data_IF_220108821950
#
_entry.id   IF_220108821950
#
_cell.length_a   1.000
_cell.length_b   1.000
_cell.length_c   1.000
_cell.angle_alpha   90.00
_cell.angle_beta   90.00
_cell.angle_gamma   90.00
#
_symmetry.space_group_name_H-M   'P 1'
#
loop_
_entity.id
_entity.type
_entity.pdbx_description
1 polymer ?
#
# COMPACT_ATOMS: atom_id res chain seq x y z
N UNK A 1 36.75 -21.76 -30.05
CA UNK A 1 36.23 -20.79 -29.46
C UNK A 1 34.83 -21.19 -28.45
N UNK A 2 35.34 -21.12 -27.20
CA UNK A 2 33.66 -21.23 -26.26
C UNK A 2 33.37 -19.86 -25.91
N UNK A 3 32.07 -19.80 -26.70
CA UNK A 3 31.40 -19.04 -26.31
C UNK A 3 30.67 -19.31 -25.22
N UNK A 4 30.95 -18.82 -23.98
CA UNK A 4 30.37 -18.25 -22.68
C UNK A 4 28.90 -17.51 -22.78
N UNK A 5 28.18 -18.49 -22.54
CA UNK A 5 26.75 -17.55 -22.46
C UNK A 5 26.76 -17.23 -21.04
N UNK A 6 26.80 -15.54 -21.28
CA UNK A 6 27.09 -15.12 -19.85
C UNK A 6 25.35 -14.90 -19.79
N UNK A 7 24.84 -15.84 -18.77
CA UNK A 7 23.46 -15.74 -18.24
C UNK A 7 23.21 -14.66 -16.87
N UNK A 8 22.03 -13.99 -17.53
CA UNK A 8 22.59 -12.41 -16.87
C UNK A 8 22.30 -12.55 -15.30
N UNK A 9 22.81 -13.01 -14.18
CA UNK A 9 22.30 -13.13 -12.98
C UNK A 9 20.83 -12.26 -12.68
N UNK A 10 19.96 -12.91 -12.66
CA UNK A 10 18.87 -11.94 -12.31
C UNK A 10 18.97 -11.22 -11.07
N UNK A 11 19.75 -10.01 -10.42
CA UNK A 11 19.24 -9.74 -9.46
C UNK A 11 18.06 -9.36 -9.36
N UNK A 12 17.98 -9.79 -7.84
CA UNK A 12 16.04 -9.45 -7.23
C UNK A 12 16.56 -8.04 -6.82
N UNK A 13 16.63 -6.99 -7.78
CA UNK A 13 17.02 -5.75 -7.37
C UNK A 13 15.53 -5.34 -6.37
N UNK A 14 15.70 -5.84 -5.50
CA UNK A 14 14.78 -5.09 -4.29
C UNK A 14 15.30 -3.41 -3.69
N UNK A 15 14.61 -2.76 -4.31
CA UNK A 15 14.11 -1.27 -3.67
C UNK A 15 13.78 -0.88 -2.52
N UNK A 16 14.61 -0.50 -1.38
CA UNK A 16 14.14 0.07 -0.08
C UNK A 16 13.89 1.34 -0.13
N UNK A 17 12.82 1.78 0.60
CA UNK A 17 13.18 3.19 0.99
C UNK A 17 11.76 3.46 2.37
N UNK A 18 12.39 5.23 2.90
CA UNK A 18 11.79 5.25 4.06
C UNK A 18 11.42 6.55 3.49
N UNK A 19 9.70 6.37 4.02
CA UNK A 19 9.21 7.84 4.17
C UNK A 19 8.32 7.94 5.65
N UNK A 20 9.06 9.18 6.33
CA UNK A 20 8.03 9.77 7.44
C UNK A 20 6.68 9.78 6.59
N UNK A 21 5.31 10.02 8.02
CA UNK A 21 3.85 10.18 7.77
C UNK A 21 3.90 11.95 8.06
N UNK A 22 2.34 12.34 8.15
CA UNK A 22 2.51 13.46 9.02
C UNK A 22 2.05 12.91 10.01
N UNK A 23 2.49 12.25 10.41
CA UNK A 23 2.76 11.77 12.48
C UNK A 23 4.01 11.13 12.51
N UNK A 24 4.94 11.67 13.81
CA UNK A 24 5.76 10.99 14.24
C UNK A 24 6.04 8.99 13.37
N UNK A 25 5.43 8.70 12.47
CA UNK A 25 5.84 6.93 12.30
C UNK A 25 6.14 7.25 11.01
N UNK A 26 7.25 6.35 10.72
CA UNK A 26 7.57 6.05 9.52
C UNK A 26 7.44 4.56 8.98
N UNK A 27 7.94 4.73 7.81
CA UNK A 27 7.47 3.14 6.87
C UNK A 27 8.93 3.19 6.03
N UNK A 28 9.19 1.72 6.06
CA UNK A 28 10.21 1.06 5.39
C UNK A 28 9.20 0.26 4.22
N UNK A 29 9.13 0.71 2.83
CA UNK A 29 8.76 0.19 2.00
C UNK A 29 9.98 -0.74 1.19
N UNK A 30 9.59 -1.88 0.81
CA UNK A 30 10.33 -2.44 0.05
C UNK A 30 9.54 -3.02 -1.34
N UNK A 31 10.26 -2.66 -2.53
CA UNK A 31 9.90 -2.77 -3.59
C UNK A 31 10.38 -3.78 -4.41
N UNK A 32 9.67 -5.36 -4.85
CA UNK A 32 10.17 -6.16 -5.61
C UNK A 32 9.44 -6.83 -7.15
N UNK A 33 9.86 -7.32 -7.53
CA UNK A 33 9.01 -7.37 -8.98
C UNK A 33 7.72 -8.17 -8.85
N UNK A 34 7.30 -8.71 -7.48
CA UNK A 34 6.21 -9.48 -7.22
C UNK A 34 5.49 -9.16 -6.14
N UNK A 35 5.87 -8.07 -5.44
CA UNK A 35 5.29 -7.46 -4.06
C UNK A 35 5.63 -6.33 -3.37
N UNK A 36 4.65 -5.46 -2.75
CA UNK A 36 5.46 -4.16 -2.40
C UNK A 36 4.78 -5.01 -0.89
N UNK A 37 6.06 -4.78 -0.15
CA UNK A 37 6.15 -4.64 1.61
C UNK A 37 6.20 -3.77 2.53
N UNK A 38 5.47 -3.46 3.21
CA UNK A 38 5.32 -2.03 4.39
C UNK A 38 5.43 -1.99 5.65
N UNK A 39 6.31 -1.48 6.09
CA UNK A 39 6.58 -1.97 7.41
C UNK A 39 6.28 -0.82 8.39
N UNK A 40 5.46 -0.62 9.11
CA UNK A 40 5.63 0.55 10.19
C UNK A 40 6.76 0.76 11.41
N UNK A 41 7.15 1.48 11.74
CA UNK A 41 8.21 1.61 12.61
C UNK A 41 7.34 1.78 14.20
N UNK A 42 6.08 1.72 14.25
CA UNK A 42 5.13 1.79 15.34
C UNK A 42 4.46 0.62 15.18
N UNK A 43 4.51 -0.90 14.59
CA UNK A 43 3.63 -1.75 14.45
C UNK A 43 4.57 -2.87 13.96
N UNK A 44 4.50 -3.86 15.23
CA UNK A 44 4.95 -5.31 14.71
C UNK A 44 4.16 -6.14 13.84
N UNK A 45 4.14 -6.18 12.33
CA UNK A 45 4.50 -6.80 11.64
C UNK A 45 4.30 -5.74 9.99
N UNK A 46 4.65 -6.36 9.33
CA UNK A 46 4.46 -6.14 7.99
C UNK A 46 3.28 -6.29 6.94
N UNK A 47 3.05 -5.07 6.22
CA UNK A 47 1.92 -5.15 5.40
C UNK A 47 2.86 -5.87 4.07
N UNK A 48 1.52 -6.91 3.64
CA UNK A 48 2.58 -7.65 2.59
C UNK A 48 1.18 -7.31 1.25
N UNK A 49 1.75 -6.95 -0.16
CA UNK A 49 1.01 -6.55 -1.23
C UNK A 49 1.33 -7.32 -2.30
N UNK A 50 0.74 -8.13 -3.00
CA UNK A 50 1.28 -9.34 -3.81
C UNK A 50 0.48 -9.45 -4.91
N UNK A 51 1.41 -8.80 -6.04
CA UNK A 51 0.99 -8.33 -7.66
C UNK A 51 0.85 -9.50 -8.03
N UNK A 52 -0.66 -9.08 -8.74
CA UNK A 52 -1.95 -9.75 -9.67
C UNK A 52 -2.32 -9.18 -11.18
N UNK A 53 -2.06 -9.73 -11.99
CA UNK A 53 -2.70 -8.86 -13.66
C UNK A 53 -2.37 -7.19 -13.42
N UNK A 54 -1.08 -6.77 -13.48
CA UNK A 54 -0.73 -5.68 -13.02
C UNK A 54 -1.07 -4.37 -12.03
N UNK A 55 -1.89 -5.00 -10.96
CA UNK A 55 -2.59 -4.25 -9.89
C UNK A 55 -2.06 -5.17 -8.45
N UNK A 56 -2.29 -5.16 -7.12
CA UNK A 56 -1.46 -5.05 -5.59
C UNK A 56 -2.65 -5.19 -5.14
N UNK A 57 -2.75 -6.85 -4.52
CA UNK A 57 -3.13 -7.27 -3.23
C UNK A 57 -3.13 -7.78 -2.19
N UNK A 58 -3.58 -7.64 -0.95
CA UNK A 58 -3.45 -7.49 -0.01
C UNK A 58 -3.26 -8.83 0.10
N UNK A 59 -2.37 -9.45 1.03
CA UNK A 59 -1.70 -10.44 0.94
C UNK A 59 -2.71 -11.58 2.47
N UNK A 60 -3.50 -10.78 3.30
CA UNK A 60 -4.41 -11.20 4.11
C UNK A 60 -5.41 -11.71 3.77
N UNK A 61 -5.78 -11.00 2.55
CA UNK A 61 -7.36 -11.20 2.63
C UNK A 61 -7.83 -11.43 1.32
N UNK A 62 -6.45 -11.17 0.19
CA UNK A 62 -6.26 -11.25 -1.00
C UNK A 62 -7.36 -10.09 -1.68
N UNK A 63 -7.61 -8.88 -1.39
CA UNK A 63 -8.21 -7.83 -1.28
C UNK A 63 -7.82 -6.76 -2.06
N UNK A 64 -8.31 -5.97 -3.54
CA UNK A 64 -7.64 -5.12 -4.21
C UNK A 64 -7.24 -3.94 -3.11
N UNK A 65 -5.85 -3.36 -3.34
CA UNK A 65 -5.30 -2.67 -2.35
C UNK A 65 -4.92 -1.53 -3.17
N UNK A 66 -3.95 -1.73 -4.20
CA UNK A 66 -3.44 -0.54 -5.07
C UNK A 66 -3.89 -0.97 -6.50
N UNK A 67 -4.58 0.32 -7.06
CA UNK A 67 -4.61 -0.17 -8.68
C UNK A 67 -4.26 1.47 -9.42
N UNK A 68 -3.73 1.09 -10.48
CA UNK A 68 -3.31 2.33 -10.91
C UNK A 68 -4.31 1.83 -12.65
N UNK A 69 -5.44 1.09 -12.73
CA UNK A 69 -6.36 0.73 -13.68
C UNK A 69 -7.45 1.71 -13.48
N UNK A 70 -7.82 1.42 -12.31
CA UNK A 70 -9.31 1.62 -11.91
C UNK A 70 -9.82 2.27 -10.58
N UNK A 71 -10.46 3.00 -10.80
CA UNK A 71 -11.20 3.95 -9.44
C UNK A 71 -11.92 2.24 -8.79
N UNK A 72 -12.00 2.36 -7.58
CA UNK A 72 -12.46 1.19 -6.95
C UNK A 72 -13.02 1.74 -5.22
N UNK A 73 -14.32 1.32 -5.04
CA UNK A 73 -14.63 1.21 -3.59
C UNK A 73 -14.91 -0.39 -3.21
N UNK A 74 -13.93 -0.62 -1.89
CA UNK A 74 -14.54 -1.86 -1.46
C UNK A 74 -14.54 -1.59 0.21
N UNK A 75 -15.97 -2.87 0.33
CA UNK A 75 -15.96 -3.01 1.95
C UNK A 75 -15.48 -4.21 2.53
N UNK A 76 -14.82 -4.42 3.38
CA UNK A 76 -14.75 -5.45 3.91
C UNK A 76 -14.78 -5.41 5.49
N UNK A 77 -15.18 -6.66 5.96
CA UNK A 77 -14.85 -6.74 7.88
C UNK A 77 -14.00 -7.69 8.00
N UNK A 78 -13.64 -7.44 9.33
CA UNK A 78 -12.87 -8.06 9.95
C UNK A 78 -12.64 -8.29 11.50
N UNK A 79 -12.85 -9.07 12.04
CA UNK A 79 -13.11 -9.39 13.64
C UNK A 79 -14.13 -8.76 13.97
N UNK A 80 -15.53 -8.75 12.84
CA UNK A 80 -16.49 -7.20 13.20
C UNK A 80 -16.61 -5.74 13.36
N UNK A 81 -14.91 -5.78 13.01
CA UNK A 81 -14.77 -4.27 12.20
C UNK A 81 -15.09 -4.09 10.93
N UNK A 82 -16.24 -3.10 10.73
CA UNK A 82 -16.22 -2.54 9.03
C UNK A 82 -15.17 -2.03 8.74
N UNK A 83 -14.44 -2.05 7.16
CA UNK A 83 -13.65 -0.81 6.60
C UNK A 83 -14.13 -0.78 5.17
N UNK A 84 -13.66 0.24 4.66
CA UNK A 84 -13.98 0.57 3.58
C UNK A 84 -12.85 1.12 2.64
N UNK A 85 -12.37 0.84 1.90
CA UNK A 85 -10.91 0.86 0.87
C UNK A 85 -11.08 1.81 -0.13
N UNK A 86 -10.56 2.94 -0.86
CA UNK A 86 -11.45 3.88 -1.42
C UNK A 86 -10.00 3.74 -2.51
N UNK A 87 -9.74 3.39 -3.75
CA UNK A 87 -8.77 3.66 -4.64
C UNK A 87 -8.84 4.52 -5.85
N UNK A 88 -8.31 5.73 -6.17
CA UNK A 88 -8.45 6.50 -7.19
C UNK A 88 -7.59 7.05 -7.55
N UNK A 89 -7.64 7.48 -8.79
CA UNK A 89 -7.06 8.40 -9.52
C UNK A 89 -7.14 9.52 -9.61
N UNK A 90 -6.16 10.26 -9.44
CA UNK A 90 -6.09 11.34 -9.16
C UNK A 90 -5.09 12.64 -10.25
N UNK A 91 -5.34 13.63 -10.50
CA UNK A 91 -4.57 14.74 -11.67
C UNK A 91 -3.15 14.02 -11.38
N UNK A 92 -2.63 14.93 -12.13
CA UNK A 92 -0.86 14.57 -12.89
C UNK A 92 -0.47 13.26 -12.57
N UNK A 93 -1.17 11.95 -12.99
CA UNK A 93 -0.68 10.81 -13.02
C UNK A 93 -0.74 9.95 -12.04
N UNK A 94 -1.23 10.72 -10.46
CA UNK A 94 -0.80 10.37 -9.25
C UNK A 94 -2.27 9.64 -8.88
N UNK A 95 -2.11 8.24 -8.31
CA UNK A 95 -3.13 7.34 -7.62
C UNK A 95 -3.06 7.31 -5.99
N UNK A 96 -4.16 7.29 -5.42
CA UNK A 96 -4.41 7.05 -4.02
C UNK A 96 -5.01 6.12 -3.50
N UNK A 97 -4.66 5.20 -2.36
CA UNK A 97 -5.83 4.13 -1.93
C UNK A 97 -5.79 4.86 -0.07
N UNK A 98 -6.75 4.94 -0.26
CA UNK A 98 -7.47 5.44 1.35
C UNK A 98 -8.35 4.25 1.84
N UNK A 99 -7.94 4.24 3.68
CA UNK A 99 -8.54 2.91 4.30
C UNK A 99 -9.15 4.48 5.29
N UNK A 100 -10.77 3.59 5.70
CA UNK A 100 -11.14 4.12 6.54
C UNK A 100 -12.12 2.85 7.49
N UNK A 101 -12.18 3.25 8.55
CA UNK A 101 -13.01 2.55 9.47
C UNK A 101 -14.59 2.83 9.48
N UNK A 102 -15.30 2.17 9.61
CA UNK A 102 -16.68 2.57 8.93
C UNK A 102 -17.46 2.46 10.42
N UNK A 103 -18.05 3.50 10.86
CA UNK A 103 -19.16 2.99 12.19
C UNK A 103 -20.74 2.41 11.68
N UNK A 104 -20.93 1.64 13.05
CA UNK A 104 -22.14 1.37 13.26
C UNK A 104 -23.32 2.06 12.13
N UNK A 105 -23.19 3.57 12.23
CA UNK A 105 -23.96 4.75 11.71
C UNK A 105 -24.00 4.59 10.38
N UNK A 106 -22.28 3.57 9.74
CA UNK A 106 -21.77 4.31 8.24
C UNK A 106 -21.43 5.63 8.28
N UNK A 107 -20.98 5.96 9.15
CA UNK A 107 -19.67 7.35 9.03
C UNK A 107 -18.30 6.67 9.04
N UNK A 108 -17.52 6.96 8.19
CA UNK A 108 -16.26 7.20 8.13
C UNK A 108 -15.33 7.53 8.07
N UNK A 109 -14.41 7.18 9.44
CA UNK A 109 -13.69 7.62 10.43
C UNK A 109 -12.06 7.31 9.32
N UNK A 110 -11.30 8.85 8.62
CA UNK A 110 -9.92 7.83 8.02
C UNK A 110 -9.08 7.36 8.70
N UNK A 111 -7.93 6.14 8.26
CA UNK A 111 -7.47 5.42 8.86
C UNK A 111 -5.87 6.24 8.33
N UNK A 112 -5.33 5.98 7.24
CA UNK A 112 -4.25 5.88 5.87
C UNK A 112 -4.87 5.90 4.43
N UNK A 113 -3.82 6.77 4.22
CA UNK A 113 -3.77 6.81 2.90
C UNK A 113 -2.39 6.89 2.31
N UNK A 114 -2.04 6.07 1.14
CA UNK A 114 -1.21 5.83 0.29
C UNK A 114 -0.93 6.81 -1.33
N UNK A 115 -0.21 7.61 -1.72
CA UNK A 115 -0.32 7.90 -2.24
C UNK A 115 1.03 7.85 -3.27
N UNK A 116 0.84 7.40 -5.07
CA UNK A 116 1.98 6.69 -5.68
C UNK A 116 1.76 7.05 -7.29
N UNK A 117 2.77 6.61 -7.86
CA UNK A 117 2.60 6.90 -9.60
C UNK A 117 2.26 5.26 -9.92
N UNK A 118 2.26 5.57 -11.37
CA UNK A 118 1.74 4.70 -12.59
C UNK A 118 2.82 3.53 -11.93
N UNK A 119 4.14 3.57 -11.84
CA UNK A 119 4.86 2.66 -11.77
C UNK A 119 4.59 1.84 -9.55
N UNK A 120 3.52 2.05 -9.38
CA UNK A 120 3.51 1.70 -7.75
C UNK A 120 4.18 2.15 -6.80
N UNK A 121 5.02 3.56 -7.27
CA UNK A 121 6.17 3.95 -6.23
C UNK A 121 5.71 5.12 -5.25
N UNK A 122 5.56 4.61 -4.22
CA UNK A 122 4.71 5.22 -3.16
C UNK A 122 5.50 6.70 -2.58
N UNK A 123 4.46 7.83 -2.67
CA UNK A 123 5.54 9.38 -2.60
C UNK A 123 5.17 9.63 -1.27
N UNK A 124 3.91 9.43 -0.87
CA UNK A 124 2.92 9.93 0.52
C UNK A 124 2.59 8.64 1.22
N UNK A 125 2.45 9.10 2.54
CA UNK A 125 1.84 8.36 3.27
C UNK A 125 0.77 9.44 4.30
N UNK A 126 0.00 9.04 4.27
CA UNK A 126 -1.11 9.61 5.52
C UNK A 126 -1.52 9.25 6.51
N UNK A 127 -1.22 9.29 7.89
CA UNK A 127 -2.30 8.32 8.65
C UNK A 127 -3.04 9.50 9.61
N UNK A 128 -4.05 9.20 10.19
CA UNK A 128 -4.89 9.74 10.55
C UNK A 128 -3.91 9.71 12.65
N UNK A 129 -3.74 11.23 12.56
CA UNK A 129 -3.12 11.56 13.94
C UNK A 129 -3.99 11.23 14.82
N UNK A 130 -4.03 10.03 16.02
CA UNK A 130 -4.71 10.39 17.24
C UNK A 130 -4.54 11.35 18.10
N UNK A 131 -6.01 11.93 17.57
CA UNK A 131 -5.83 13.03 19.13
C UNK A 131 -6.12 12.08 20.53
N UNK A 132 -4.88 12.11 21.23
CA UNK A 132 -5.29 11.89 22.63
C UNK A 132 -5.84 12.69 23.25
N UNK A 133 -7.26 12.17 23.05
CA UNK A 133 -7.91 12.77 24.24
C UNK A 133 -7.22 12.81 25.93
N UNK A 134 -6.78 14.19 26.10
CA UNK A 134 -6.16 14.13 27.64
C UNK A 134 -7.28 13.32 28.08
#
# INVERSE_FOLDING_TARGET
MVASLLMPLSSCSERRESLSSNTRQSFDITYSKKEIVIESSTHTGKDHFFKKDGEYFSSSDSILFFSVVRDTILNSTSSGIDYKTIIKKEGNGLFTTSNYLVSNTGCLFFLISYSYDSDYHISKIVKCSNVVYQ
#
